data_IF_384274966537
#
_entry.id   IF_384274966537
#
_cell.length_a   1.000
_cell.length_b   1.000
_cell.length_c   1.000
_cell.angle_alpha   90.00
_cell.angle_beta   90.00
_cell.angle_gamma   90.00
#
_symmetry.space_group_name_H-M   'P 1'
#
loop_
_entity.id
_entity.type
_entity.pdbx_description
1 polymer ?
#
# COMPACT_ATOMS: atom_id res chain seq x y z
N UNK A 1 15.48 -11.50 12.40
CA UNK A 1 14.84 -12.84 11.94
C UNK A 1 15.87 -13.14 10.84
N UNK A 2 15.75 -14.57 10.81
CA UNK A 2 17.16 -15.41 10.00
C UNK A 2 16.37 -15.76 8.56
N UNK A 3 17.31 -15.66 7.17
CA UNK A 3 16.28 -16.47 6.11
C UNK A 3 15.79 -17.68 6.20
N UNK A 4 16.06 -18.36 7.72
CA UNK A 4 15.14 -19.89 7.44
C UNK A 4 13.99 -19.23 8.33
N UNK A 5 13.87 -18.36 9.14
CA UNK A 5 12.17 -18.04 9.72
C UNK A 5 11.47 -17.65 8.63
N UNK A 6 12.05 -16.33 7.73
CA UNK A 6 11.13 -16.04 6.57
C UNK A 6 10.29 -17.17 5.98
N UNK A 7 11.13 -18.05 5.55
CA UNK A 7 10.26 -19.24 4.36
C UNK A 7 9.43 -19.65 5.13
N UNK A 8 9.32 -19.92 6.44
CA UNK A 8 7.87 -20.20 6.98
C UNK A 8 7.06 -19.52 7.32
N UNK A 9 7.00 -18.38 7.10
CA UNK A 9 5.68 -16.74 7.21
C UNK A 9 5.58 -16.34 5.59
N UNK A 10 4.05 -16.70 5.65
CA UNK A 10 3.22 -16.33 4.25
C UNK A 10 2.99 -14.31 4.39
N UNK A 11 3.22 -14.03 3.25
CA UNK A 11 3.14 -12.73 3.12
C UNK A 11 1.70 -12.56 2.27
N UNK A 12 1.14 -11.23 2.66
CA UNK A 12 -0.01 -10.54 1.95
C UNK A 12 0.29 -9.33 2.08
N UNK A 13 0.08 -9.36 0.56
CA UNK A 13 -0.02 -7.73 0.38
C UNK A 13 -1.67 -6.81 -0.12
N UNK A 14 -2.30 -6.37 1.04
CA UNK A 14 -3.60 -5.39 0.82
C UNK A 14 -3.68 -3.94 0.66
N UNK A 15 -3.71 -3.45 -0.44
CA UNK A 15 -3.17 -2.45 -0.82
C UNK A 15 -4.77 -1.62 -0.51
N UNK A 16 -4.71 -0.53 0.19
CA UNK A 16 -6.00 -0.09 0.83
C UNK A 16 -6.38 1.06 0.06
N UNK A 17 -7.27 2.18 -0.07
CA UNK A 17 -7.42 3.26 -0.34
C UNK A 17 -6.64 4.36 0.06
N UNK A 18 -6.60 5.47 -0.50
CA UNK A 18 -6.14 6.84 -0.64
C UNK A 18 -7.33 8.11 -0.97
N UNK A 19 -7.45 8.79 -0.14
CA UNK A 19 -8.30 10.17 -0.42
C UNK A 19 -7.66 11.25 0.41
N UNK A 20 -7.29 12.04 -0.11
CA UNK A 20 -6.47 13.56 0.40
C UNK A 20 -7.55 14.24 0.76
N UNK A 21 -8.69 14.26 0.59
CA UNK A 21 -9.80 15.30 1.29
C UNK A 21 -10.50 14.42 2.96
N UNK A 22 -10.18 13.15 2.61
CA UNK A 22 -10.69 13.31 4.07
C UNK A 22 -9.53 12.62 4.92
N UNK A 23 -8.37 13.22 4.55
CA UNK A 23 -7.24 13.29 5.93
C UNK A 23 -7.39 14.67 6.92
N UNK A 24 -6.70 14.05 7.70
CA UNK A 24 -6.65 15.54 8.79
C UNK A 24 -5.32 16.52 8.69
N UNK A 25 -5.94 17.36 9.27
CA UNK A 25 -4.79 18.98 8.79
C UNK A 25 -3.81 18.02 8.98
N UNK A 26 -3.19 17.51 10.06
CA UNK A 26 -1.63 17.13 10.03
C UNK A 26 -1.71 16.26 9.29
N UNK A 27 -2.30 15.11 8.61
CA UNK A 27 -1.77 14.24 7.25
C UNK A 27 -2.21 14.85 5.99
N UNK A 28 -2.71 16.15 6.03
CA UNK A 28 -2.75 16.74 4.55
C UNK A 28 -1.40 17.27 4.59
N UNK A 29 -1.19 18.15 5.69
CA UNK A 29 0.51 19.26 5.83
C UNK A 29 1.52 18.03 5.31
N UNK A 30 1.66 16.69 5.98
CA UNK A 30 2.82 15.54 5.62
C UNK A 30 2.42 15.30 3.87
N UNK A 31 1.45 14.84 3.86
CA UNK A 31 1.14 14.35 2.47
C UNK A 31 1.34 15.49 1.31
N UNK A 32 1.10 16.82 1.48
CA UNK A 32 1.42 17.46 0.92
C UNK A 32 2.85 17.99 0.48
N UNK A 33 4.05 17.82 1.65
CA UNK A 33 5.70 17.83 1.88
C UNK A 33 5.68 16.68 0.63
N UNK A 34 4.89 15.31 0.96
CA UNK A 34 5.48 14.25 -0.38
C UNK A 34 5.11 14.73 -1.78
N UNK A 35 3.89 15.63 -1.38
CA UNK A 35 3.72 15.72 -3.44
C UNK A 35 4.52 16.90 -3.37
N UNK A 36 4.97 17.93 -3.09
CA UNK A 36 6.30 18.86 -3.05
C UNK A 36 7.57 18.04 -3.63
N UNK A 37 8.01 16.91 -2.74
CA UNK A 37 9.43 16.02 -3.18
C UNK A 37 9.06 15.63 -4.42
N UNK A 38 8.09 14.48 -4.60
CA UNK A 38 7.43 14.46 -6.09
C UNK A 38 7.34 15.26 -7.39
N UNK A 39 6.80 16.37 -6.82
CA UNK A 39 7.12 17.03 -8.46
C UNK A 39 8.23 17.91 -8.11
N UNK A 40 9.10 18.17 -7.14
CA UNK A 40 10.35 18.33 -7.37
C UNK A 40 11.28 17.48 -8.13
N UNK A 41 11.33 15.76 -8.29
CA UNK A 41 12.47 15.04 -8.64
C UNK A 41 11.67 15.07 -10.02
N UNK A 42 10.36 15.29 -10.43
CA UNK A 42 9.89 15.56 -11.83
C UNK A 42 10.43 16.45 -12.29
N UNK A 43 10.55 17.43 -11.46
CA UNK A 43 11.37 19.24 -12.15
C UNK A 43 12.57 18.77 -12.46
N UNK A 44 13.30 18.41 -11.66
CA UNK A 44 14.49 17.80 -12.24
C UNK A 44 15.08 16.58 -13.01
N UNK A 45 13.93 16.11 -13.78
CA UNK A 45 13.89 16.01 -14.84
C UNK A 45 14.17 13.68 -14.54
N UNK A 46 13.96 13.35 -13.23
CA UNK A 46 14.24 12.64 -12.69
C UNK A 46 13.17 11.59 -13.08
N UNK A 47 13.00 10.31 -13.42
CA UNK A 47 12.27 9.26 -13.40
C UNK A 47 11.23 8.57 -12.33
N UNK A 48 9.75 8.84 -12.61
CA UNK A 48 9.11 8.75 -11.37
C UNK A 48 8.94 7.16 -11.99
N UNK A 49 8.77 6.40 -10.87
CA UNK A 49 7.80 5.24 -10.41
C UNK A 49 6.51 4.88 -10.38
N UNK A 50 6.32 4.00 -11.00
CA UNK A 50 4.55 3.84 -11.35
C UNK A 50 3.96 3.82 -10.21
N UNK A 51 4.33 4.11 -8.91
CA UNK A 51 4.02 3.98 -7.23
C UNK A 51 4.16 5.55 -7.38
N UNK A 52 4.98 5.98 -7.58
CA UNK A 52 5.16 7.85 -7.51
C UNK A 52 3.87 8.24 -8.23
N UNK A 53 4.02 7.84 -9.16
CA UNK A 53 3.03 8.44 -10.87
C UNK A 53 1.61 7.82 -10.02
N UNK A 54 0.91 6.71 -9.78
CA UNK A 54 0.11 6.61 -8.75
C UNK A 54 -0.29 7.58 -7.63
N UNK A 55 1.07 7.97 -6.91
CA UNK A 55 0.60 8.66 -5.72
C UNK A 55 0.39 10.14 -6.04
N UNK A 56 0.89 10.86 -7.39
CA UNK A 56 0.98 12.30 -7.79
C UNK A 56 -0.51 11.75 -7.90
N UNK A 57 -0.84 11.31 -9.02
CA UNK A 57 -2.38 11.26 -9.44
C UNK A 57 -3.47 11.36 -8.06
N UNK A 58 -3.28 10.54 -7.26
CA UNK A 58 -4.19 10.10 -6.17
C UNK A 58 -4.36 11.39 -5.00
N UNK A 59 -3.44 12.48 -5.33
CA UNK A 59 -4.07 14.00 -4.57
C UNK A 59 -5.22 14.54 -5.23
N UNK A 60 -5.41 14.63 -6.44
CA UNK A 60 -6.10 14.74 -7.45
C UNK A 60 -7.53 13.82 -7.25
N UNK A 61 -7.87 12.65 -7.46
CA UNK A 61 -8.79 11.40 -7.99
C UNK A 61 -8.57 10.87 -6.57
N UNK A 62 -9.34 10.63 -5.52
CA UNK A 62 -8.95 9.47 -4.55
C UNK A 62 -9.30 8.26 -5.26
N UNK A 63 -8.45 6.95 -4.63
CA UNK A 63 -7.91 5.52 -5.06
C UNK A 63 -8.62 4.96 -4.15
N UNK A 64 -9.29 4.02 -4.43
CA UNK A 64 -9.49 2.48 -3.73
C UNK A 64 -9.38 1.59 -4.09
N UNK A 65 -8.38 0.66 -3.66
CA UNK A 65 -7.78 -0.61 -3.61
C UNK A 65 -8.50 -1.77 -2.68
N UNK A 66 -9.21 -1.88 -2.28
CA UNK A 66 -9.68 -2.46 -1.18
C UNK A 66 -10.72 -3.74 -2.23
N UNK A 67 -10.54 -4.93 -1.65
CA UNK A 67 -10.99 -5.98 -2.18
C UNK A 67 -11.11 -6.90 -1.05
N UNK A 68 -12.52 -7.62 -1.31
CA UNK A 68 -12.92 -8.29 -0.12
C UNK A 68 -12.09 -9.63 -0.84
N UNK A 69 -12.29 -9.92 -2.00
CA UNK A 69 -11.44 -11.07 -2.21
C UNK A 69 -9.96 -11.25 -2.25
N UNK A 70 -9.20 -10.59 -1.70
CA UNK A 70 -7.95 -10.11 -1.49
C UNK A 70 -7.51 -10.92 0.05
N UNK A 71 -8.69 -10.88 1.05
CA UNK A 71 -8.63 -11.58 2.10
C UNK A 71 -8.49 -13.35 2.02
N UNK A 72 -9.42 -13.74 0.76
CA UNK A 72 -9.40 -15.47 0.29
C UNK A 72 -8.36 -15.99 0.85
N UNK A 73 -7.13 -15.75 0.34
CA UNK A 73 -5.80 -16.33 0.46
C UNK A 73 -5.07 -16.23 1.92
N UNK A 74 -5.82 -15.63 2.62
CA UNK A 74 -5.15 -15.69 4.11
C UNK A 74 -6.61 -16.63 4.98
N UNK A 75 -7.74 -16.86 4.69
CA UNK A 75 -8.42 -17.32 4.82
C UNK A 75 -8.54 -18.83 4.54
N UNK A 76 -8.13 -19.14 3.54
CA UNK A 76 -7.86 -19.93 2.77
C UNK A 76 -6.62 -20.85 3.53
N UNK A 77 -5.56 -20.01 4.12
CA UNK A 77 -4.50 -20.28 5.13
C UNK A 77 -4.44 -20.89 6.47
N UNK A 78 -5.23 -19.84 7.05
CA UNK A 78 -5.83 -20.45 8.31
C UNK A 78 -6.65 -21.34 8.18
N UNK A 79 -7.35 -21.64 6.99
CA UNK A 79 -8.44 -23.24 6.96
C UNK A 79 -7.55 -23.65 7.16
N UNK A 80 -6.14 -24.28 6.17
CA UNK A 80 -5.41 -25.33 5.99
C UNK A 80 -4.27 -25.50 7.55
N UNK A 81 -4.57 -24.53 8.23
CA UNK A 81 -3.56 -24.48 9.42
C UNK A 81 -4.03 -25.22 10.53
N UNK A 82 -5.64 -24.82 10.42
CA UNK A 82 -6.42 -25.94 11.02
C UNK A 82 -6.35 -27.47 10.97
N UNK A 83 -6.98 -27.39 10.07
CA UNK A 83 -6.97 -28.77 9.19
C UNK A 83 -5.59 -29.90 9.74
N UNK A 84 -4.94 -29.11 9.86
CA UNK A 84 -3.50 -30.22 9.80
C UNK A 84 -3.14 -29.98 11.41
N UNK A 85 -4.46 -29.71 12.21
CA UNK A 85 -3.91 -29.83 14.05
C UNK A 85 -4.70 -31.18 14.68
N UNK A 86 -5.71 -31.12 13.84
CA UNK A 86 -6.67 -32.71 14.36
C UNK A 86 -5.63 -33.47 13.30
#
# INVERSE_FOLDING_TARGET
FSLEMASFVEFYHLRGGFDFKKLKLRDKILMSMLKMKLEAKKKRGEELTDDEKGMLAAYRIAVDFTSRKAIEPIVESVSRFLEKKD
#
